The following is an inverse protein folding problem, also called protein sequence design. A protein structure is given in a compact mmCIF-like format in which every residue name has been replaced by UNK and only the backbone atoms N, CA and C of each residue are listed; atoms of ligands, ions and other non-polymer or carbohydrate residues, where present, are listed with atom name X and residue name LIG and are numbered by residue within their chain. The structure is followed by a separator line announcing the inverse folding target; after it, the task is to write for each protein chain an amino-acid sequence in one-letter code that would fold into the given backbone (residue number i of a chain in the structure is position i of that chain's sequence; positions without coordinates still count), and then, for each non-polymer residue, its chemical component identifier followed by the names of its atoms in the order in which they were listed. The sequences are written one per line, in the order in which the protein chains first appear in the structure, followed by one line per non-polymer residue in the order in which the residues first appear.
data_IF_320527895137
#
_entry.id   IF_320527895137
#
_cell.length_a   1.000
_cell.length_b   1.000
_cell.length_c   1.000
_cell.angle_alpha   90.00
_cell.angle_beta   90.00
_cell.angle_gamma   90.00
#
_symmetry.space_group_name_H-M   'P 1'
#
loop_
_entity.id
_entity.type
_entity.pdbx_description
1 polymer ?
#
# COMPACT_ATOMS: atom_id res chain seq x y z
N UNK A 1 -1.97 21.24 -12.66
CA UNK A 1 -0.85 20.25 -13.75
C UNK A 1 -2.30 20.21 -14.77
N UNK A 2 -1.75 20.15 -15.81
CA UNK A 2 -2.20 19.92 -17.35
C UNK A 2 -2.02 18.36 -17.13
N UNK A 3 -3.00 17.41 -18.14
CA UNK A 3 -2.26 15.59 -18.33
C UNK A 3 -3.19 15.83 -19.73
N UNK A 4 -2.10 15.15 -20.48
CA UNK A 4 -2.77 14.32 -21.46
C UNK A 4 -3.03 13.07 -21.98
N UNK A 5 -3.05 12.43 -21.14
CA UNK A 5 -2.63 10.67 -21.06
C UNK A 5 -3.52 10.61 -19.59
N UNK A 6 -3.71 9.39 -18.95
CA UNK A 6 -3.86 8.40 -17.73
C UNK A 6 -3.36 9.50 -16.70
N UNK A 7 -3.49 9.52 -15.63
CA UNK A 7 -3.17 10.37 -13.90
C UNK A 7 -4.19 9.90 -13.11
N UNK A 8 -3.07 9.70 -11.69
CA UNK A 8 -3.88 9.53 -10.83
C UNK A 8 -4.15 10.33 -9.84
N UNK A 9 -5.50 10.85 -9.42
CA UNK A 9 -5.66 11.85 -8.53
C UNK A 9 -5.58 11.23 -7.12
N UNK A 10 -5.05 11.46 -6.18
CA UNK A 10 -4.62 11.34 -4.45
C UNK A 10 -4.83 12.47 -3.66
N UNK A 11 -6.27 12.28 -3.25
CA UNK A 11 -6.80 13.14 -2.34
C UNK A 11 -6.30 12.91 -0.86
N UNK A 12 -5.36 13.68 -0.65
CA UNK A 12 -4.96 13.87 0.98
C UNK A 12 -5.46 14.35 2.45
N UNK A 13 -7.21 14.74 1.77
CA UNK A 13 -8.13 14.71 2.97
C UNK A 13 -8.29 14.01 3.37
N UNK A 14 -8.61 12.93 2.11
CA UNK A 14 -9.19 11.69 2.67
C UNK A 14 -8.46 10.80 3.30
N UNK A 15 -7.30 10.87 2.96
CA UNK A 15 -5.98 10.30 3.95
C UNK A 15 -6.18 10.84 5.32
N UNK A 16 -6.32 11.83 5.48
CA UNK A 16 -6.35 12.38 6.86
C UNK A 16 -7.52 12.16 7.19
N UNK A 17 -8.17 12.02 6.85
CA UNK A 17 -9.66 11.54 7.21
C UNK A 17 -9.93 9.96 8.22
N UNK A 18 -9.01 9.38 7.19
CA UNK A 18 -9.04 7.95 7.32
C UNK A 18 -8.06 7.65 8.81
N UNK A 19 -6.72 8.47 8.47
CA UNK A 19 -5.97 8.45 9.65
C UNK A 19 -6.62 9.27 11.32
N UNK A 20 -7.87 10.02 11.04
CA UNK A 20 -8.43 10.01 12.33
C UNK A 20 -9.11 9.55 12.57
N UNK A 21 -10.41 8.76 11.63
CA UNK A 21 -11.22 7.90 12.05
C UNK A 21 -10.80 6.77 12.64
N UNK A 22 -9.38 6.19 12.15
CA UNK A 22 -8.72 4.69 12.93
C UNK A 22 -8.25 5.65 14.30
N UNK A 23 -7.80 6.66 14.59
CA UNK A 23 -7.05 7.17 15.71
C UNK A 23 -7.78 7.28 16.59
N UNK A 24 -8.98 7.79 15.98
CA UNK A 24 -10.43 7.87 16.90
C UNK A 24 -11.19 6.35 17.84
N UNK A 25 -10.94 5.17 16.64
CA UNK A 25 -11.34 4.06 17.14
C UNK A 25 -9.98 3.42 18.01
N UNK A 26 -8.91 3.63 18.08
CA UNK A 26 -8.04 3.37 18.88
C UNK A 26 -7.83 3.58 20.39
N UNK A 27 -7.39 2.69 21.05
CA UNK A 27 -7.64 2.81 22.61
C UNK A 27 -6.81 4.07 23.11
N UNK A 28 -6.69 5.20 24.10
CA UNK A 28 -5.92 5.72 24.43
C UNK A 28 -4.70 5.56 24.28
N UNK A 29 -3.55 6.24 24.33
CA UNK A 29 -1.99 5.76 24.64
C UNK A 29 -1.33 4.39 23.31
N UNK A 30 -2.71 3.85 22.85
CA UNK A 30 -2.18 3.06 21.41
C UNK A 30 -1.45 3.97 20.38
N UNK A 31 -0.39 3.76 20.21
CA UNK A 31 1.07 4.14 18.56
C UNK A 31 0.08 3.88 17.48
N UNK A 32 0.33 4.46 16.51
CA UNK A 32 0.41 4.15 15.17
C UNK A 32 1.64 4.15 14.25
N UNK A 33 2.35 3.07 13.74
CA UNK A 33 3.18 3.31 12.19
C UNK A 33 2.09 3.25 11.10
N UNK A 34 2.43 4.62 10.54
CA UNK A 34 1.64 4.49 9.13
C UNK A 34 2.85 3.50 7.88
N UNK A 35 2.18 2.28 7.38
CA UNK A 35 2.90 1.79 6.22
C UNK A 35 2.60 2.44 4.72
N UNK A 36 3.39 2.71 4.68
CA UNK A 36 4.08 3.92 3.35
C UNK A 36 5.28 2.51 2.23
N UNK A 37 5.11 1.62 2.53
CA UNK A 37 5.72 0.12 1.42
C UNK A 37 5.31 0.72 0.11
N UNK A 38 6.22 0.36 -0.80
CA UNK A 38 5.49 0.58 -2.50
C UNK A 38 4.76 1.62 -2.61
N UNK A 39 5.84 2.65 -2.37
CA UNK A 39 5.52 4.30 -2.60
C UNK A 39 3.73 4.40 -2.18
N UNK A 40 3.60 4.56 -0.73
CA UNK A 40 2.34 4.43 -0.09
C UNK A 40 1.17 3.23 -0.77
N UNK A 41 1.22 2.35 -1.44
CA UNK A 41 0.76 1.67 -2.05
C UNK A 41 0.51 2.21 -3.60
N UNK A 42 1.30 2.81 -4.10
CA UNK A 42 1.31 3.63 -5.31
C UNK A 42 0.92 4.99 -4.96
N UNK A 43 0.33 5.36 -4.10
CA UNK A 43 -0.30 6.92 -4.00
C UNK A 43 0.51 8.27 -4.05
N UNK A 44 2.21 7.41 -3.46
CA UNK A 44 3.09 8.29 -3.33
C UNK A 44 3.60 9.07 -1.85
N UNK A 45 4.67 7.54 -1.29
CA UNK A 45 5.17 7.73 0.19
C UNK A 45 5.17 9.26 0.76
N UNK A 46 6.19 10.45 0.42
CA UNK A 46 6.20 11.53 0.75
C UNK A 46 5.34 12.22 1.14
N UNK A 47 4.62 12.66 0.21
CA UNK A 47 3.42 13.31 0.16
C UNK A 47 2.33 12.61 1.10
N UNK A 48 2.20 11.53 1.35
CA UNK A 48 1.40 10.37 2.06
C UNK A 48 1.92 10.33 3.63
N UNK A 49 3.26 10.54 4.07
CA UNK A 49 3.92 10.32 5.05
C UNK A 49 3.76 11.96 5.69
N UNK A 50 3.95 12.68 5.10
CA UNK A 50 3.92 14.44 5.50
C UNK A 50 2.54 14.60 5.87
N UNK A 51 1.58 13.83 5.48
CA UNK A 51 0.41 14.04 5.07
C UNK A 51 -0.45 13.47 6.60
N UNK A 52 0.06 12.21 6.93
CA UNK A 52 -0.29 11.41 7.97
C UNK A 52 0.54 11.68 9.37
N UNK A 53 2.03 12.62 9.25
CA UNK A 53 2.65 12.68 10.35
C UNK A 53 2.44 12.84 11.75
N UNK A 54 1.47 13.76 11.80
CA UNK A 54 0.45 13.97 12.92
C UNK A 54 0.30 12.82 13.99
N UNK A 55 -0.22 11.73 13.15
CA UNK A 55 -1.17 10.79 13.72
C UNK A 55 0.07 9.59 14.00
N UNK A 56 0.71 9.58 13.22
CA UNK A 56 1.87 8.35 13.62
C UNK A 56 2.85 8.12 14.55
N UNK A 57 3.72 7.47 15.16
CA UNK A 57 4.74 7.65 15.77
C UNK A 57 6.01 7.09 15.01
N UNK A 58 5.76 6.62 14.21
CA UNK A 58 6.77 6.09 13.04
C UNK A 58 6.04 5.45 11.77
N UNK A 59 7.07 5.28 10.42
CA UNK A 59 6.77 5.07 9.16
C UNK A 59 7.28 3.27 9.51
N UNK A 60 6.53 2.66 8.35
CA UNK A 60 7.33 1.35 8.19
C UNK A 60 7.08 1.06 6.62
N UNK A 61 8.34 0.81 6.12
CA UNK A 61 8.91 0.60 4.81
C UNK A 61 9.18 -0.92 4.79
N UNK A 62 9.01 -1.58 3.36
CA UNK A 62 9.77 -2.93 2.69
C UNK A 62 11.10 -2.94 2.60
N UNK A 63 11.78 -1.80 2.19
CA UNK A 63 12.76 -1.78 1.79
C UNK A 63 14.02 -0.59 2.19
N UNK A 64 14.96 -0.36 2.30
CA UNK A 64 15.57 0.42 2.26
C UNK A 64 16.07 1.55 1.72
N UNK A 65 15.72 1.59 0.36
CA UNK A 65 15.52 2.59 -0.34
C UNK A 65 14.24 3.14 -0.28
N UNK A 66 13.20 2.50 0.02
CA UNK A 66 12.22 3.00 0.57
C UNK A 66 12.07 4.26 1.66
N UNK A 67 12.78 3.88 3.14
CA UNK A 67 13.11 4.22 3.85
C UNK A 67 14.12 5.67 3.63
N UNK A 68 14.92 5.58 3.37
CA UNK A 68 16.25 6.60 2.33
C UNK A 68 15.35 7.12 1.17
N UNK A 69 14.59 7.17 0.74
CA UNK A 69 13.30 8.09 -0.09
C UNK A 69 12.66 8.89 0.80
N UNK A 70 12.41 8.57 2.39
CA UNK A 70 11.73 8.99 3.04
C UNK A 70 12.63 10.16 3.73
N UNK A 71 13.84 9.78 4.42
CA UNK A 71 14.98 10.50 4.87
C UNK A 71 15.50 11.22 4.08
N UNK A 72 15.71 11.36 3.05
CA UNK A 72 15.98 12.65 1.63
C UNK A 72 14.93 13.67 1.19
N UNK A 73 13.73 13.21 2.02
CA UNK A 73 12.43 14.36 1.73
C UNK A 73 12.20 14.71 3.45
N UNK A 74 12.95 14.81 4.40
CA UNK A 74 12.92 15.32 5.74
C UNK A 74 11.74 14.34 6.67
N UNK A 75 11.93 13.49 6.09
CA UNK A 75 10.81 12.42 7.74
C UNK A 75 12.06 11.91 8.13
N UNK A 76 11.59 12.69 9.27
CA UNK A 76 12.90 12.45 10.94
C UNK A 76 12.07 11.49 11.77
N UNK A 77 10.94 11.05 11.98
CA UNK A 77 10.14 9.65 12.79
C UNK A 77 10.82 8.75 12.38
N UNK A 78 11.13 7.70 13.62
CA UNK A 78 11.74 6.42 13.27
C UNK A 78 10.94 5.91 12.01
N UNK A 79 11.73 4.99 10.96
CA UNK A 79 11.67 4.29 9.61
C UNK A 79 12.03 3.06 10.24
N UNK A 80 10.96 2.06 10.20
CA UNK A 80 10.95 0.89 10.53
C UNK A 80 11.29 0.01 9.30
N UNK A 81 12.29 -0.95 8.39
CA UNK A 81 12.18 -1.84 7.42
C UNK A 81 11.56 -3.03 8.12
N UNK A 82 10.83 -3.64 7.39
CA UNK A 82 9.08 -4.84 7.55
C UNK A 82 10.01 -5.89 7.00
N UNK A 83 10.94 -5.66 5.82
CA UNK A 83 11.80 -7.09 5.08
C UNK A 83 13.10 -7.25 5.69
N UNK A 84 14.00 -8.56 5.66
CA UNK A 84 15.43 -8.56 5.28
C UNK A 84 16.27 -7.62 5.01
N UNK A 85 16.80 -7.16 5.78
CA UNK A 85 18.21 -6.39 5.12
C UNK A 85 19.58 -7.22 5.16
N UNK A 86 20.00 -7.06 3.75
CA UNK A 86 21.54 -7.66 3.47
C UNK A 86 22.61 -6.81 4.52
N UNK A 87 23.50 -7.50 4.97
CA UNK A 87 25.40 -7.17 5.84
C UNK A 87 25.34 -5.69 4.81
N UNK A 88 25.35 -5.64 3.62
CA UNK A 88 25.93 -4.28 2.75
C UNK A 88 25.03 -3.21 3.00
N UNK A 89 24.08 -3.17 3.59
CA UNK A 89 23.36 -2.55 3.87
C UNK A 89 23.29 -1.74 5.25
N UNK A 90 23.98 -2.18 5.82
CA UNK A 90 24.00 -1.77 7.48
C UNK A 90 24.43 -0.90 6.87
N UNK A 91 25.40 0.10 6.78
CA UNK A 91 25.63 0.80 7.04
C UNK A 91 25.06 2.45 6.47
N UNK A 92 24.44 2.31 5.34
CA UNK A 92 23.59 3.08 5.04
C UNK A 92 22.22 3.39 6.35
N UNK A 93 21.33 2.43 6.58
CA UNK A 93 20.76 1.88 7.76
C UNK A 93 21.30 2.99 8.94
N UNK A 94 22.12 2.57 9.29
CA UNK A 94 22.67 3.17 10.36
C UNK A 94 23.17 4.52 10.38
N UNK A 95 23.56 5.10 8.97
CA UNK A 95 23.39 6.59 8.94
C UNK A 95 22.34 6.99 8.90
N UNK A 96 21.51 6.29 8.34
CA UNK A 96 19.97 7.29 8.12
C UNK A 96 18.82 6.51 9.26
N UNK A 97 19.17 6.44 10.19
CA UNK A 97 18.82 6.17 11.59
C UNK A 97 17.36 5.40 11.02
N UNK A 98 17.71 3.93 10.16
CA UNK A 98 16.33 3.30 9.61
C UNK A 98 16.08 1.95 10.64
N UNK A 99 15.25 1.79 11.57
CA UNK A 99 15.36 0.53 12.48
C UNK A 99 15.17 -0.85 11.43
N UNK A 100 15.82 -2.19 11.53
CA UNK A 100 16.12 -3.02 11.16
C UNK A 100 15.02 -4.39 11.63
N UNK A 101 13.85 -5.29 11.35
CA UNK A 101 13.75 -6.38 11.63
C UNK A 101 14.62 -7.13 12.46
N UNK A 102 14.70 -8.43 13.63
CA UNK A 102 16.03 -8.84 13.87
C UNK A 102 15.38 -10.05 14.19
N UNK A 103 15.48 -11.24 13.72
CA UNK A 103 15.06 -12.71 14.07
C UNK A 103 15.99 -13.81 13.67
N UNK A 104 17.77 -13.62 14.11
CA UNK A 104 18.66 -14.47 13.80
C UNK A 104 20.23 -14.00 14.68
N UNK A 105 20.84 -14.72 15.35
CA UNK A 105 22.00 -14.22 16.18
C UNK A 105 22.84 -13.62 15.41
N UNK A 106 23.45 -14.62 14.45
CA UNK A 106 23.98 -14.01 13.65
C UNK A 106 24.04 -12.86 13.12
N UNK A 107 22.91 -12.61 12.45
CA UNK A 107 22.81 -11.38 11.62
C UNK A 107 22.45 -9.88 12.69
N UNK A 108 21.99 -10.20 13.52
CA UNK A 108 22.27 -9.51 14.74
C UNK A 108 23.51 -8.75 15.48
N UNK A 109 24.66 -10.10 15.20
CA UNK A 109 26.31 -9.97 15.60
C UNK A 109 26.89 -8.84 14.83
N UNK A 110 26.77 -9.18 13.24
CA UNK A 110 26.79 -8.66 11.73
C UNK A 110 26.43 -7.36 12.11
N UNK A 111 25.19 -6.87 12.35
CA UNK A 111 24.42 -5.32 12.66
C UNK A 111 25.88 -4.93 14.03
N UNK A 112 25.60 -5.42 14.77
CA UNK A 112 26.44 -5.30 15.88
C UNK A 112 27.98 -4.40 15.73
N UNK A 113 28.64 -5.72 15.06
CA UNK A 113 29.43 -5.50 14.22
C UNK A 113 29.90 -3.88 14.13
N UNK A 114 28.69 -4.35 12.81
CA UNK A 114 28.97 -2.78 12.01
C UNK A 114 28.87 -1.70 12.59
N UNK A 115 27.38 -1.68 13.61
CA UNK A 115 27.69 -0.47 14.81
C UNK A 115 28.52 -0.04 15.56
N UNK A 116 29.06 -1.14 15.73
CA UNK A 116 30.48 -0.64 16.59
C UNK A 116 31.41 0.36 15.68
N UNK A 117 31.87 -0.79 14.55
CA UNK A 117 32.74 0.23 13.44
C UNK A 117 32.16 1.85 13.03
N UNK A 118 30.91 1.79 13.16
CA UNK A 118 30.55 3.61 12.65
C UNK A 118 30.34 4.14 13.82
N UNK A 119 30.65 3.88 15.73
CA UNK A 119 30.20 3.98 16.32
C UNK A 119 28.71 4.90 16.74
N UNK A 120 28.19 4.20 15.96
CA UNK A 120 26.32 4.06 16.23
C UNK A 120 25.51 3.26 17.07
N UNK A 121 24.67 3.48 17.06
CA UNK A 121 23.69 2.42 17.62
C UNK A 121 22.36 2.14 16.69
N UNK A 122 22.99 0.45 16.63
CA UNK A 122 21.43 0.12 15.53
C UNK A 122 20.31 -0.31 16.06
N UNK A 123 18.79 0.23 16.11
CA UNK A 123 17.59 0.07 16.54
C UNK A 123 17.01 -1.33 15.76
N UNK A 124 16.39 -2.19 16.35
CA UNK A 124 16.00 -3.25 15.81
C UNK A 124 14.32 -3.60 16.83
N UNK A 125 13.81 -4.03 15.98
CA UNK A 125 12.63 -4.93 16.16
C UNK A 125 12.41 -6.30 16.32
N UNK A 126 12.45 -7.22 16.72
CA UNK A 126 12.28 -7.93 16.78
C UNK A 126 11.44 -8.92 16.48
N UNK A 127 11.51 -9.83 14.70
CA UNK A 127 10.27 -10.59 14.39
C UNK A 127 9.83 -11.72 14.91
N UNK A 128 8.79 -11.74 15.05
CA UNK A 128 8.01 -13.01 16.00
C UNK A 128 7.38 -13.82 14.93
N UNK A 129 7.32 -14.96 14.65
CA UNK A 129 6.71 -15.99 13.66
C UNK A 129 5.24 -16.30 14.70
N UNK A 130 4.68 -16.04 15.05
CA UNK A 130 3.22 -16.96 15.51
C UNK A 130 2.25 -17.21 14.57
N UNK A 131 2.54 -17.72 13.26
CA UNK A 131 1.66 -18.10 12.36
C UNK A 131 1.36 -17.84 10.91
N UNK A 132 2.51 -16.85 10.65
CA UNK A 132 2.40 -16.17 9.37
C UNK A 132 3.34 -17.22 8.52
N UNK A 133 4.48 -18.06 9.07
CA UNK A 133 5.19 -18.48 8.19
C UNK A 133 6.44 -17.76 7.19
N UNK A 134 6.61 -16.53 7.57
CA UNK A 134 7.24 -15.53 6.95
C UNK A 134 8.90 -15.33 7.34
N UNK A 135 8.87 -14.39 8.62
CA UNK A 135 10.09 -14.14 8.71
C UNK A 135 9.62 -14.32 10.64
N UNK A 136 10.14 -14.59 11.13
CA UNK A 136 10.72 -14.12 12.77
C UNK A 136 11.15 -15.78 13.68
N UNK A 137 11.40 -15.16 14.50
CA UNK A 137 11.74 -16.33 15.95
C UNK A 137 10.43 -17.37 16.34
N UNK A 138 10.35 -18.97 16.47
CA UNK A 138 8.99 -19.25 16.89
C UNK A 138 9.07 -18.52 17.97
N UNK A 139 8.17 -18.51 18.84
CA UNK A 139 7.71 -17.91 20.25
C UNK A 139 7.66 -19.28 21.08
N UNK A 140 9.11 -19.58 21.14
CA UNK A 140 9.28 -20.99 22.44
C UNK A 140 10.47 -20.50 23.33
N UNK A 141 10.86 -21.26 23.99
CA UNK A 141 12.16 -21.13 25.30
C UNK A 141 13.21 -20.84 24.79
N UNK A 142 13.65 -21.68 23.20
CA UNK A 142 14.70 -21.23 22.55
C UNK A 142 15.30 -19.91 22.07
N UNK A 143 14.00 -19.70 21.29
CA UNK A 143 13.95 -17.59 21.03
C UNK A 143 14.29 -16.89 22.15
N UNK A 144 13.67 -17.39 23.67
CA UNK A 144 14.13 -16.06 24.47
C UNK A 144 15.59 -15.97 24.62
N UNK A 145 16.44 -17.03 24.17
CA UNK A 145 17.54 -16.86 25.03
C UNK A 145 18.19 -16.71 23.78
N UNK A 146 17.48 -16.79 22.70
CA UNK A 146 18.14 -15.99 21.45
C UNK A 146 17.97 -14.42 21.56
N UNK A 147 16.93 -13.81 21.93
CA UNK A 147 16.71 -12.30 22.08
C UNK A 147 17.38 -11.95 23.58
N UNK A 148 17.78 -12.69 24.63
CA UNK A 148 18.74 -12.12 25.54
C UNK A 148 20.29 -11.98 24.82
N UNK A 149 20.68 -13.25 24.68
CA UNK A 149 22.17 -13.34 23.77
C UNK A 149 22.20 -11.35 22.69
N UNK A 150 21.15 -11.24 22.10
CA UNK A 150 20.67 -10.47 21.15
C UNK A 150 21.15 -9.39 21.60
N UNK A 151 20.27 -8.80 23.04
CA UNK A 151 20.42 -7.76 23.84
C UNK A 151 21.50 -7.36 24.67
N UNK A 152 22.41 -8.71 24.59
CA UNK A 152 23.93 -8.09 25.32
C UNK A 152 25.03 -7.86 24.09
N UNK A 153 24.11 -7.64 22.70
CA UNK A 153 25.62 -7.05 21.63
C UNK A 153 25.57 -5.78 22.20
N UNK A 154 26.79 -5.27 21.88
CA UNK A 154 27.21 -4.01 21.71
C UNK A 154 26.53 -3.07 20.87
N UNK A 155 26.18 -1.59 21.02
CA UNK A 155 25.82 -0.77 20.06
C UNK A 155 24.52 -1.33 19.17
N UNK A 156 23.85 -2.19 19.88
CA UNK A 156 22.21 -2.92 19.62
C UNK A 156 21.46 -2.03 20.55
N UNK A 157 20.17 -1.47 20.15
CA UNK A 157 18.86 -1.26 21.05
C UNK A 157 17.80 -2.24 20.20
N UNK A 158 17.17 -2.93 21.11
CA UNK A 158 15.66 -3.09 21.02
C UNK A 158 15.15 -2.14 21.22
N UNK A 159 14.63 -1.74 19.63
CA UNK A 159 13.22 -1.05 20.18
C UNK A 159 11.87 -1.20 20.15
N UNK A 160 11.61 -2.16 19.55
CA UNK A 160 10.55 -3.04 20.01
C UNK A 160 10.27 -4.52 18.96
N UNK A 161 9.37 -5.15 19.55
CA UNK A 161 9.15 -6.55 18.74
C UNK A 161 7.40 -6.80 18.56
N UNK A 162 7.94 -7.57 17.33
CA UNK A 162 6.17 -7.22 16.58
C UNK A 162 6.31 -8.75 15.86
N UNK A 163 4.88 -9.29 15.90
CA UNK A 163 3.87 -9.99 14.78
C UNK A 163 3.20 -9.77 13.83
N UNK A 164 2.95 -10.91 12.55
CA UNK A 164 2.04 -10.49 11.27
C UNK A 164 0.63 -11.16 11.98
N UNK A 165 -0.34 -10.73 11.82
CA UNK A 165 -1.47 -11.52 11.62
C UNK A 165 -1.79 -12.22 10.25
N UNK A 166 -1.78 -13.47 10.20
CA UNK A 166 -2.19 -14.29 8.55
C UNK A 166 -3.42 -13.85 8.40
N UNK A 167 -4.23 -14.33 8.68
CA UNK A 167 -6.13 -14.31 8.97
C UNK A 167 -6.99 -13.25 9.54
N UNK A 168 -6.51 -12.11 10.10
CA UNK A 168 -7.36 -11.56 10.63
C UNK A 168 -8.01 -10.53 9.53
N UNK A 169 -8.44 -10.61 8.44
CA UNK A 169 -9.24 -10.25 7.95
C UNK A 169 -10.12 -11.08 7.64
N UNK A 170 -10.64 -12.19 7.64
CA UNK A 170 -11.23 -13.45 7.76
C UNK A 170 -12.54 -13.19 8.71
N UNK A 171 -13.54 -13.52 8.61
CA UNK A 171 -14.60 -13.80 9.75
C UNK A 171 -14.70 -14.20 11.14
N UNK A 172 -13.60 -15.56 11.14
CA UNK A 172 -12.87 -16.63 11.92
C UNK A 172 -11.94 -15.66 12.10
N UNK A 173 -12.27 -15.56 13.02
CA UNK A 173 -11.14 -14.71 14.65
C UNK A 173 -10.25 -15.52 15.14
N UNK A 174 -10.50 -16.86 15.22
CA UNK A 174 -9.88 -17.62 16.13
C UNK A 174 -8.56 -18.15 15.70
N UNK A 175 -7.88 -17.99 14.67
CA UNK A 175 -6.44 -17.96 13.86
C UNK A 175 -5.99 -16.58 14.66
N UNK A 176 -6.27 -15.51 14.44
CA UNK A 176 -5.64 -14.18 14.92
C UNK A 176 -5.52 -14.08 16.47
N UNK A 177 -6.63 -14.69 17.28
CA UNK A 177 -6.70 -14.74 18.75
C UNK A 177 -5.42 -15.78 19.09
N UNK A 178 -5.14 -16.63 18.33
CA UNK A 178 -4.11 -17.91 18.53
C UNK A 178 -2.64 -16.91 18.40
N UNK A 179 -2.88 -16.20 17.23
CA UNK A 179 -1.49 -15.68 17.16
C UNK A 179 -0.80 -14.64 17.76
N UNK A 180 -2.19 -13.65 18.70
CA UNK A 180 -2.08 -12.56 19.49
C UNK A 180 -1.78 -13.66 20.94
N UNK A 181 -2.12 -14.58 21.23
CA UNK A 181 -2.21 -15.29 22.67
C UNK A 181 -0.43 -16.22 22.27
N UNK A 182 -0.07 -16.32 21.79
CA UNK A 182 1.21 -16.87 21.12
C UNK A 182 2.26 -15.66 21.46
N UNK A 183 1.78 -14.63 21.09
CA UNK A 183 2.80 -13.22 20.92
C UNK A 183 2.73 -12.43 22.33
N UNK A 184 2.03 -12.86 22.65
CA UNK A 184 1.86 -11.99 23.99
C UNK A 184 2.52 -12.50 24.91
N UNK A 185 2.43 -14.32 24.98
CA UNK A 185 2.94 -15.17 26.13
C UNK A 185 4.54 -14.68 26.16
N UNK A 186 5.13 -14.75 24.90
CA UNK A 186 6.41 -14.70 24.20
C UNK A 186 6.55 -13.24 24.56
N UNK A 187 5.88 -11.77 24.54
CA UNK A 187 6.37 -11.01 25.33
C UNK A 187 6.51 -10.59 26.45
N UNK A 188 6.01 -11.59 27.21
CA UNK A 188 5.87 -11.61 28.91
C UNK A 188 7.06 -12.80 29.24
N UNK A 189 7.36 -13.59 28.46
CA UNK A 189 8.66 -14.87 28.45
C UNK A 189 9.94 -13.95 28.36
N UNK A 190 10.22 -13.17 27.17
CA UNK A 190 11.17 -12.35 27.11
C UNK A 190 11.37 -10.97 28.12
N UNK A 191 10.41 -10.90 28.61
CA UNK A 191 10.73 -9.62 29.87
C UNK A 191 10.17 -10.44 31.08
N UNK A 192 10.47 -11.69 31.64
CA UNK A 192 10.49 -12.33 32.99
C UNK A 192 11.90 -12.13 32.71
N UNK A 193 13.22 -13.02 31.53
CA UNK A 193 13.91 -12.95 31.42
C UNK A 193 15.11 -11.65 31.43
N UNK A 194 14.34 -10.43 31.73
CA UNK A 194 14.95 -9.26 32.01
C UNK A 194 15.12 -8.53 30.57
N UNK A 195 14.74 -8.91 29.31
CA UNK A 195 15.45 -7.99 28.35
C UNK A 195 14.33 -6.82 28.16
N UNK A 196 14.23 -5.58 28.58
CA UNK A 196 13.22 -4.46 27.99
C UNK A 196 12.91 -4.45 26.51
N UNK A 197 11.77 -4.77 26.36
CA UNK A 197 11.30 -4.52 24.86
C UNK A 197 10.19 -3.09 24.81
N UNK A 198 10.48 -1.98 24.26
CA UNK A 198 9.52 -0.83 24.53
C UNK A 198 8.07 -0.63 24.00
N UNK A 199 8.16 -1.20 23.31
CA UNK A 199 6.69 -1.50 22.19
C UNK A 199 6.56 -2.95 21.30
N UNK A 200 5.74 -3.29 21.49
CA UNK A 200 5.27 -4.84 21.27
C UNK A 200 3.72 -4.24 20.22
N UNK A 201 3.94 -4.82 19.13
CA UNK A 201 2.84 -4.69 18.17
C UNK A 201 2.51 -5.63 17.58
N UNK A 202 1.24 -6.16 17.37
CA UNK A 202 1.05 -6.84 15.97
C UNK A 202 0.00 -6.46 15.13
N UNK A 203 -1.04 -5.57 15.36
CA UNK A 203 -2.29 -5.35 14.55
C UNK A 203 -1.93 -4.80 13.32
N UNK A 204 -2.43 -5.61 12.13
CA UNK A 204 -2.65 -4.41 11.00
C UNK A 204 -3.67 -3.62 10.54
N UNK A 205 -4.19 -3.36 9.54
CA UNK A 205 -5.12 -2.48 9.17
C UNK A 205 -6.78 -3.87 9.44
N UNK A 206 -6.43 -4.57 9.34
CA UNK A 206 -7.78 -5.53 9.87
C UNK A 206 -7.90 -5.57 11.61
N UNK A 207 -6.48 -6.04 12.33
CA UNK A 207 -6.97 -5.78 13.54
C UNK A 207 -6.85 -4.41 14.07
N UNK A 208 -7.05 -3.48 13.40
CA UNK A 208 -7.06 -2.37 13.63
C UNK A 208 -8.91 -1.89 13.70
N UNK A 209 -9.22 -2.28 13.10
CA UNK A 209 -10.79 -2.36 12.88
C UNK A 209 -11.42 -3.40 13.51
N UNK A 210 -11.17 -4.38 14.16
CA UNK A 210 -12.15 -5.63 14.29
C UNK A 210 -11.53 -6.56 15.64
N UNK A 211 -10.24 -5.62 16.03
CA UNK A 211 -9.42 -6.41 17.49
C UNK A 211 -9.18 -5.24 18.21
N UNK A 212 -9.68 -4.99 18.69
CA UNK A 212 -9.02 -3.67 19.44
C UNK A 212 -8.55 -4.28 20.58
N UNK A 213 -8.83 -5.03 20.83
CA UNK A 213 -8.06 -5.92 22.48
C UNK A 213 -6.67 -6.62 22.21
N UNK A 214 -6.11 -6.54 21.02
CA UNK A 214 -5.32 -7.08 20.46
C UNK A 214 -4.19 -5.57 19.95
N UNK A 215 -4.45 -4.75 19.87
CA UNK A 215 -3.61 -3.63 19.29
C UNK A 215 -2.25 -3.07 20.40
N UNK A 216 -1.80 -3.90 21.56
CA UNK A 216 -0.83 -3.58 22.05
C UNK A 216 -0.07 -2.03 22.68
N UNK A 217 0.82 -1.93 22.34
CA UNK A 217 1.45 -0.66 22.52
C UNK A 217 1.34 -0.07 21.03
N UNK A 218 1.45 -0.75 20.19
CA UNK A 218 1.37 0.23 18.66
C UNK A 218 0.57 -0.85 17.72
N UNK A 219 0.55 -0.25 16.23
CA UNK A 219 -0.18 -0.54 15.53
C UNK A 219 -0.13 -0.21 14.23
N UNK A 220 -0.38 -1.10 13.21
CA UNK A 220 0.45 -1.00 11.86
C UNK A 220 -0.57 -0.90 11.11
N UNK A 221 -0.90 1.08 10.76
CA UNK A 221 -2.18 0.89 9.53
C UNK A 221 -1.42 0.70 7.80
N UNK A 222 -2.12 0.24 7.38
CA UNK A 222 -1.81 -0.49 6.06
C UNK A 222 -2.60 0.27 4.95
N UNK A 223 -3.82 -0.42 4.49
CA UNK A 223 -4.77 -0.24 3.14
C UNK A 223 -5.92 0.63 3.59
N UNK A 224 -6.03 0.72 5.42
CA UNK A 224 -6.72 1.89 5.58
C UNK A 224 -6.59 2.79 5.63
N UNK A 225 -4.84 3.19 5.44
CA UNK A 225 -4.79 4.75 5.28
C UNK A 225 -5.36 5.38 4.10
N UNK A 226 -5.00 4.11 2.74
CA UNK A 226 -5.68 4.67 1.52
C UNK A 226 -7.16 4.27 1.37
N UNK A 227 -7.88 4.09 2.51
CA UNK A 227 -9.70 4.12 2.53
C UNK A 227 -9.86 2.73 1.59
N UNK A 228 -9.23 1.72 1.91
CA UNK A 228 -9.59 0.58 1.55
C UNK A 228 -10.02 -0.70 2.87
N UNK A 229 -10.82 -0.99 2.53
CA UNK A 229 -11.09 -2.37 3.98
C UNK A 229 -10.43 -3.87 3.39
N UNK A 230 -9.62 -4.23 4.67
CA UNK A 230 -8.82 -5.25 4.14
C UNK A 230 -9.50 -6.79 3.52
N UNK A 231 -10.42 -6.95 3.61
CA UNK A 231 -11.02 -7.47 3.03
C UNK A 231 -12.66 -6.92 2.96
N UNK A 232 -13.36 -8.14 2.06
CA UNK A 232 -14.68 -7.84 2.19
C UNK A 232 -15.51 -8.59 3.65
N UNK A 233 -15.19 -9.10 4.36
CA UNK A 233 -15.20 -10.42 5.18
C UNK A 233 -15.27 -9.11 6.80
N UNK A 234 -14.24 -8.25 6.55
CA UNK A 234 -14.13 -7.01 7.05
C UNK A 234 -15.32 -6.33 7.50
N UNK A 235 -16.16 -6.34 8.77
CA UNK A 235 -17.49 -5.16 9.30
C UNK A 235 -16.70 -3.52 8.71
N UNK A 236 -17.40 -2.85 7.95
CA UNK A 236 -17.62 -1.98 6.96
C UNK A 236 -17.92 -0.72 7.80
N UNK A 237 -19.08 -0.64 8.88
CA UNK A 237 -19.70 -0.10 10.02
C UNK A 237 -18.69 0.00 11.01
N UNK A 238 -17.65 -0.30 11.27
CA UNK A 238 -17.06 0.09 12.32
C UNK A 238 -16.03 1.34 12.53
N UNK A 239 -15.41 1.50 11.59
CA UNK A 239 -14.80 2.85 10.60
C UNK A 239 -15.42 3.09 9.70
N UNK A 240 -15.35 4.59 9.28
CA UNK A 240 -16.02 4.67 7.63
C UNK A 240 -14.31 5.05 7.46
N UNK A 241 -14.13 4.36 5.79
CA UNK A 241 -13.09 4.98 5.42
C UNK A 241 -13.74 5.17 3.96
N UNK A 242 -12.56 6.02 3.47
CA UNK A 242 -12.58 6.92 2.48
C UNK A 242 -11.86 6.92 0.85
N UNK A 243 -12.15 6.04 0.24
CA UNK A 243 -10.74 5.32 -0.94
C UNK A 243 -10.40 7.21 -1.71
N UNK A 244 -8.98 6.96 -1.42
CA UNK A 244 -8.05 8.25 -1.97
C UNK A 244 -7.46 8.72 -3.02
N UNK A 245 -7.58 7.47 -3.92
CA UNK A 245 -6.98 7.02 -5.15
C UNK A 245 -8.12 7.29 -6.17
N UNK A 246 -8.18 8.09 -7.04
CA UNK A 246 -9.28 7.80 -8.36
C UNK A 246 -7.98 7.65 -9.74
N UNK A 247 -8.31 6.73 -10.91
CA UNK A 247 -7.97 7.17 -12.04
C UNK A 247 -8.29 7.57 -12.98
N UNK A 248 -8.02 8.32 -13.94
CA UNK A 248 -8.61 9.46 -14.73
C UNK A 248 -7.53 9.07 -15.97
N UNK A 249 -8.65 9.41 -17.10
CA UNK A 249 -7.72 9.19 -18.26
C UNK A 249 -8.64 10.14 -19.19
N UNK A 250 -8.41 10.10 -20.81
CA UNK A 250 -9.01 10.87 -21.63
C UNK A 250 -9.64 10.05 -22.83
N UNK A 251 -10.33 10.82 -23.02
CA UNK A 251 -10.93 10.11 -25.22
C UNK A 251 -9.79 10.95 -25.98
N UNK A 252 -8.84 10.10 -26.67
CA UNK A 252 -8.23 10.04 -27.69
C UNK A 252 -8.72 10.69 -29.00
N UNK A 253 -9.46 9.36 -29.02
CA UNK A 253 -10.07 9.31 -30.77
C UNK A 253 -11.66 8.98 -30.35
N UNK A 254 -12.49 9.31 -31.88
CA UNK A 254 -14.07 8.54 -31.54
C UNK A 254 -14.26 8.23 -32.97
N UNK A 255 -14.37 6.96 -33.70
CA UNK A 255 -14.98 6.82 -34.47
C UNK A 255 -16.10 6.11 -34.88
N UNK A 256 -17.16 6.01 -36.02
CA UNK A 256 -17.45 5.01 -35.82
C UNK A 256 -17.39 3.40 -36.63
N UNK A 257 -17.66 2.56 -36.05
CA UNK A 257 -17.55 1.17 -37.24
C UNK A 257 -19.06 0.52 -37.82
N UNK A 258 -18.70 -0.27 -38.46
CA UNK A 258 -20.18 -0.65 -38.88
C UNK A 258 -20.27 -2.81 -38.90
N UNK A 259 -20.95 -2.90 -38.96
CA UNK A 259 -21.17 -4.58 -38.87
C UNK A 259 -19.93 -5.42 -39.28
N UNK A 260 -19.44 -6.53 -37.97
CA UNK A 260 -18.33 -7.06 -38.46
C UNK A 260 -17.19 -6.80 -38.23
N UNK A 261 -17.25 -5.66 -37.86
CA UNK A 261 -15.78 -4.74 -37.63
C UNK A 261 -15.44 -5.61 -36.64
N UNK A 262 -13.83 -5.54 -36.04
CA UNK A 262 -13.52 -6.07 -35.58
C UNK A 262 -12.43 -5.25 -34.79
N UNK A 263 -12.32 -5.76 -33.09
CA UNK A 263 -12.04 -4.35 -32.06
C UNK A 263 -10.71 -5.03 -31.73
N UNK A 264 -9.81 -4.37 -31.79
CA UNK A 264 -8.36 -5.00 -30.92
C UNK A 264 -7.45 -6.21 -31.10
N UNK A 265 -6.43 -6.25 -30.69
CA UNK A 265 -5.71 -7.85 -30.82
C UNK A 265 -6.83 -8.99 -30.52
N UNK A 266 -6.17 -9.44 -32.10
CA UNK A 266 -7.10 -11.12 -32.08
C UNK A 266 -8.71 -10.56 -32.27
N UNK A 267 -8.96 -9.22 -32.50
CA UNK A 267 -10.63 -9.31 -32.58
C UNK A 267 -11.79 -9.56 -32.10
N UNK A 268 -11.12 -9.76 -30.41
CA UNK A 268 -12.16 -10.68 -29.45
C UNK A 268 -13.37 -10.25 -29.40
N UNK A 269 -13.46 -8.61 -30.10
CA UNK A 269 -14.82 -8.47 -29.94
C UNK A 269 -15.52 -7.99 -31.30
N UNK A 270 -16.46 -8.19 -32.06
CA UNK A 270 -17.17 -7.89 -33.35
C UNK A 270 -18.50 -7.41 -32.95
N UNK A 271 -18.41 -5.86 -33.74
CA UNK A 271 -19.61 -5.12 -33.87
C UNK A 271 -20.39 -5.63 -34.62
N UNK A 272 -21.82 -6.02 -34.17
CA UNK A 272 -23.00 -6.51 -34.44
C UNK A 272 -23.84 -5.83 -35.26
N UNK A 273 -23.94 -4.34 -35.17
CA UNK A 273 -24.36 -3.28 -35.27
C UNK A 273 -23.59 -1.72 -35.51
N UNK A 274 -23.80 -0.67 -36.86
CA UNK A 274 -23.01 0.49 -36.98
C UNK A 274 -23.29 0.74 -35.38
N UNK A 275 -22.54 1.30 -34.46
CA UNK A 275 -21.80 1.82 -33.01
C UNK A 275 -20.34 2.87 -33.41
N UNK A 276 -20.66 3.89 -32.23
CA UNK A 276 -19.69 4.57 -32.25
C UNK A 276 -18.88 4.42 -30.91
N UNK A 277 -17.52 4.41 -31.40
CA UNK A 277 -16.30 3.77 -30.24
C UNK A 277 -15.42 4.86 -29.73
N UNK A 278 -14.56 4.99 -28.66
CA UNK A 278 -13.70 5.90 -28.13
C UNK A 278 -12.68 4.68 -27.96
N UNK A 279 -11.46 5.98 -28.23
CA UNK A 279 -9.84 5.15 -27.77
C UNK A 279 -10.05 6.14 -26.55
N UNK A 280 -9.20 5.42 -25.80
CA UNK A 280 -8.83 5.70 -24.40
C UNK A 280 -7.31 5.68 -24.10
N UNK A 281 -7.20 6.62 -23.72
CA UNK A 281 -5.40 6.70 -23.04
C UNK A 281 -4.57 6.24 -22.15
N UNK A 282 -5.21 5.35 -22.15
CA UNK A 282 -5.02 4.06 -20.43
C UNK A 282 -4.45 2.35 -21.05
N UNK A 283 -3.84 1.72 -20.52
CA UNK A 283 -3.50 0.76 -21.10
C UNK A 283 -2.50 -0.26 -20.17
N UNK A 284 -2.19 -1.65 -20.07
CA UNK A 284 -1.49 -2.60 -18.89
C UNK A 284 -0.06 -1.62 -18.98
N UNK A 285 0.17 -1.39 -19.52
CA UNK A 285 1.64 -0.30 -19.33
C UNK A 285 1.83 0.33 -18.47
N UNK A 286 0.35 1.24 -18.41
CA UNK A 286 0.21 1.80 -17.16
C UNK A 286 -0.42 1.55 -15.70
N UNK A 287 -0.20 -0.07 -15.85
CA UNK A 287 -0.55 -0.78 -14.58
C UNK A 287 -2.24 -0.91 -14.88
N UNK A 288 -3.28 -0.91 -15.83
CA UNK A 288 -4.34 -0.92 -15.75
C UNK A 288 -4.61 -2.59 -16.51
N UNK A 289 -5.26 -3.50 -15.35
CA UNK A 289 -4.95 -4.79 -15.38
C UNK A 289 -5.46 -5.24 -17.62
N UNK A 290 -4.96 -6.10 -17.97
CA UNK A 290 -4.98 -6.66 -19.03
C UNK A 290 -6.56 -7.54 -18.89
N UNK A 291 -6.65 -8.37 -17.70
CA UNK A 291 -7.62 -9.17 -17.51
C UNK A 291 -8.91 -8.64 -17.55
N UNK A 292 -9.25 -7.17 -18.15
CA UNK A 292 -10.51 -5.76 -17.55
C UNK A 292 -11.00 -6.56 -19.32
N UNK A 293 -9.98 -6.87 -20.08
CA UNK A 293 -10.68 -7.08 -21.82
C UNK A 293 -11.76 -7.47 -22.18
N UNK A 294 -12.56 -6.82 -22.14
CA UNK A 294 -13.89 -7.42 -22.73
C UNK A 294 -14.97 -7.30 -21.66
N UNK A 295 -14.11 -7.31 -20.76
CA UNK A 295 -15.42 -7.53 -19.07
C UNK A 295 -15.65 -6.17 -18.16
N UNK A 296 -14.40 -5.31 -18.41
CA UNK A 296 -14.31 -4.43 -17.41
C UNK A 296 -15.45 -2.96 -17.89
N UNK A 297 -15.04 -2.17 -17.68
CA UNK A 297 -16.14 -0.88 -18.07
C UNK A 297 -15.27 0.21 -17.48
N UNK A 298 -15.79 1.89 -17.54
CA UNK A 298 -15.43 2.74 -17.16
C UNK A 298 -16.34 3.77 -17.40
N UNK A 299 -16.12 4.86 -16.41
CA UNK A 299 -16.88 6.19 -16.76
C UNK A 299 -16.84 7.38 -17.67
N UNK A 300 -17.96 7.46 -18.21
CA UNK A 300 -18.02 8.63 -18.67
C UNK A 300 -19.00 9.99 -19.04
N UNK A 301 -18.75 10.34 -18.51
CA UNK A 301 -20.35 11.50 -18.15
C UNK A 301 -21.16 10.84 -17.36
N UNK A 302 -20.84 10.48 -16.17
CA UNK A 302 -21.29 9.79 -15.62
C UNK A 302 -21.97 8.20 -15.60
N UNK A 303 -21.92 7.99 -16.76
CA UNK A 303 -22.43 6.58 -17.34
C UNK A 303 -20.98 5.14 -17.82
N UNK A 304 -21.79 4.62 -17.70
CA UNK A 304 -21.18 3.10 -17.45
C UNK A 304 -20.65 3.01 -19.43
N UNK A 305 -19.43 3.01 -19.92
CA UNK A 305 -18.87 2.43 -20.76
C UNK A 305 -18.33 1.38 -21.12
N UNK A 306 -18.57 -0.08 -21.73
CA UNK A 306 -17.74 -1.82 -21.79
C UNK A 306 -16.72 -1.10 -22.21
N UNK A 307 -15.72 -1.53 -22.10
CA UNK A 307 -14.28 -1.90 -22.35
C UNK A 307 -14.33 -3.26 -23.88
N UNK A 308 -14.14 -2.52 -24.99
CA UNK A 308 -14.28 -3.67 -26.28
C UNK A 308 -13.04 -4.29 -26.77
N UNK A 309 -13.27 -5.35 -26.92
CA UNK A 309 -11.68 -6.38 -27.07
C UNK A 309 -10.64 -6.32 -26.07
N UNK A 310 -9.15 -6.14 -26.56
CA UNK A 310 -8.78 -6.56 -25.59
C UNK A 310 -7.86 -5.31 -25.16
N UNK A 311 -7.29 -4.69 -24.12
CA UNK A 311 -6.48 -3.77 -23.23
C UNK A 311 -5.20 -3.61 -24.44
N UNK A 312 -4.97 -2.79 -24.79
CA UNK A 312 -3.80 -2.72 -25.02
C UNK A 312 -1.93 -2.44 -24.29
N UNK A 313 -1.47 -2.04 -24.80
CA UNK A 313 -0.09 -1.33 -23.71
C UNK A 313 -0.39 -0.31 -23.17
N UNK A 314 -0.69 0.91 -24.50
CA UNK A 314 -0.93 2.21 -23.89
C UNK A 314 -2.54 3.04 -23.85
N UNK A 315 -3.08 1.91 -24.84
CA UNK A 315 -4.87 2.63 -25.04
C UNK A 315 -5.76 1.41 -25.13
N UNK A 316 -6.88 1.89 -24.96
CA UNK A 316 -8.18 0.48 -25.25
C UNK A 316 -9.32 1.40 -25.64
N UNK A 317 -10.19 0.54 -26.01
CA UNK A 317 -11.65 1.07 -26.84
C UNK A 317 -12.72 0.72 -25.80
N UNK A 318 -13.39 2.01 -26.06
CA UNK A 318 -14.91 1.83 -24.86
C UNK A 318 -16.26 1.98 -25.93
N UNK A 319 -17.08 1.63 -25.75
CA UNK A 319 -18.56 1.70 -26.48
C UNK A 319 -19.11 3.33 -26.07
N UNK A 320 -19.45 3.65 -26.86
CA UNK A 320 -19.91 5.03 -26.65
C UNK A 320 -21.53 5.28 -26.91
N UNK A 321 -22.46 4.16 -27.28
CA UNK A 321 -23.38 3.50 -27.66
C UNK A 321 -24.71 4.84 -26.95
N UNK A 322 -24.56 4.49 -25.47
CA UNK A 322 -24.97 4.77 -24.46
C UNK A 322 -24.75 6.53 -24.40
N UNK A 323 -23.70 7.35 -25.12
CA UNK A 323 -22.74 8.28 -24.32
C UNK A 323 -23.37 8.85 -25.82
N UNK A 324 -23.91 9.20 -26.49
CA UNK A 324 -23.76 10.27 -27.88
C UNK A 324 -23.52 11.77 -27.61
N UNK A 325 -23.14 12.09 -26.78
CA UNK A 325 -22.89 13.68 -26.16
C UNK A 325 -20.89 13.77 -25.79
N UNK A 326 -20.90 12.07 -25.99
CA UNK A 326 -18.56 12.30 -25.32
C UNK A 326 -17.92 12.76 -26.65
N UNK A 327 -17.10 13.31 -26.52
CA UNK A 327 -16.19 13.96 -27.49
C UNK A 327 -14.86 13.77 -27.19
N UNK A 328 -13.89 13.91 -28.01
CA UNK A 328 -12.81 13.97 -27.95
C UNK A 328 -12.17 14.79 -26.88
N UNK A 329 -10.92 14.13 -25.58
CA UNK A 329 -10.84 15.64 -24.70
C UNK A 329 -11.68 15.11 -23.05
N UNK A 330 -12.59 14.23 -24.00
CA UNK A 330 -13.93 13.69 -22.63
C UNK A 330 -12.87 13.08 -21.25
N UNK A 331 -13.08 13.37 -20.31
CA UNK A 331 -12.30 12.74 -18.91
C UNK A 331 -12.97 11.43 -18.74
N UNK A 332 -12.45 10.32 -18.80
CA UNK A 332 -12.69 8.70 -18.63
C UNK A 332 -12.30 8.30 -16.96
N UNK A 333 -13.23 8.47 -16.51
CA UNK A 333 -12.74 7.70 -14.99
C UNK A 333 -12.54 6.13 -15.18
N UNK A 334 -11.43 5.40 -14.73
CA UNK A 334 -11.08 3.94 -14.83
C UNK A 334 -10.98 3.17 -13.40
N UNK A 335 -11.05 4.51 -11.99
CA UNK A 335 -11.62 4.11 -10.87
C UNK A 335 -11.71 5.08 -10.06
N UNK A 336 -12.95 5.38 -9.44
CA UNK A 336 -13.60 6.52 -8.81
C UNK A 336 -15.09 6.87 -9.07
N UNK A 337 -14.87 8.05 -8.71
CA UNK A 337 -16.76 8.42 -8.58
C UNK A 337 -16.32 9.61 -10.23
N UNK A 338 -17.54 8.81 -11.15
CA UNK A 338 -18.09 10.13 -12.17
C UNK A 338 -20.19 10.47 -12.14
N UNK A 339 -20.08 11.55 -11.62
CA UNK A 339 -21.25 11.88 -11.01
C UNK A 339 -22.16 10.88 -9.90
N UNK A 340 -22.86 9.95 -10.26
CA UNK A 340 -23.36 8.94 -9.41
C UNK A 340 -23.05 7.49 -9.34
N UNK A 341 -22.37 7.29 -10.25
CA UNK A 341 -21.69 6.23 -10.86
C UNK A 341 -20.04 6.41 -9.69
N UNK A 342 -19.51 4.89 -9.92
CA UNK A 342 -18.38 5.02 -9.40
C UNK A 342 -17.89 3.53 -9.82
N UNK A 343 -16.69 3.50 -9.78
CA UNK A 343 -15.92 1.95 -10.22
C UNK A 343 -14.60 2.00 -9.33
N UNK A 344 -14.73 0.90 -7.98
CA UNK A 344 -13.87 0.96 -7.02
C UNK A 344 -12.86 -0.10 -7.32
N UNK A 345 -11.81 -0.11 -6.32
CA UNK A 345 -10.68 -1.21 -7.08
C UNK A 345 -11.14 -2.32 -6.55
N UNK A 346 -11.74 -2.68 -5.60
CA UNK A 346 -12.30 -3.63 -5.23
C UNK A 346 -12.98 -4.66 -6.41
N UNK A 347 -14.21 -3.72 -7.12
CA UNK A 347 -14.92 -4.13 -8.32
C UNK A 347 -13.79 -4.46 -9.52
N UNK A 348 -12.30 -3.42 -9.64
CA UNK A 348 -11.68 -3.59 -10.67
C UNK A 348 -10.99 -5.52 -10.15
N UNK A 349 -10.46 -5.52 -9.25
CA UNK A 349 -10.18 -6.84 -8.49
C UNK A 349 -10.99 -8.29 -9.26
N UNK A 350 -12.17 -7.90 -8.71
CA UNK A 350 -12.66 -9.07 -8.54
C UNK A 350 -12.85 -9.29 -10.27
N UNK A 351 -13.29 -8.39 -11.39
CA UNK A 351 -13.48 -8.65 -12.51
C UNK A 351 -12.03 -9.22 -12.95
N UNK A 352 -10.92 -8.73 -12.77
CA UNK A 352 -9.82 -8.94 -13.17
C UNK A 352 -9.03 -10.41 -12.92
N UNK A 353 -9.92 -10.59 -11.48
CA UNK A 353 -9.50 -11.99 -10.91
C UNK A 353 -7.80 -11.43 -9.83
N UNK A 354 -7.56 -10.46 -10.07
CA UNK A 354 -6.62 -10.04 -8.59
C UNK A 354 -7.18 -9.88 -7.29
N UNK A 355 -6.46 -8.74 -6.94
CA UNK A 355 -6.34 -8.21 -5.18
C UNK A 355 -6.47 -7.07 -5.48
N UNK A 356 -7.17 -6.67 -4.33
CA UNK A 356 -7.35 -4.85 -4.44
C UNK A 356 -6.22 -4.51 -3.92
N UNK A 357 -5.27 -4.82 -3.17
CA UNK A 357 -3.85 -4.17 -2.88
C UNK A 357 -3.25 -3.96 -4.04
N UNK A 358 -3.17 -5.01 -4.87
CA UNK A 358 -2.16 -5.08 -5.72
C UNK A 358 -3.13 -3.67 -7.00
N UNK A 359 -4.05 -3.91 -7.18
CA UNK A 359 -4.15 -2.38 -8.31
C UNK A 359 -3.57 -0.74 -8.28
N UNK A 360 -3.63 -0.12 -6.98
CA UNK A 360 -2.90 0.62 -7.11
C UNK A 360 -1.50 0.57 -6.63
N UNK A 361 -1.04 -0.65 -6.24
CA UNK A 361 0.55 -0.87 -6.61
C UNK A 361 0.76 -1.12 -8.01
N UNK A 362 0.42 -1.61 -8.77
CA UNK A 362 0.79 -1.54 -10.10
C UNK A 362 0.36 -0.36 -10.91
N UNK A 363 0.25 0.47 -10.72
CA UNK A 363 0.04 1.65 -11.14
C UNK A 363 1.42 2.62 -10.85
N UNK A 364 2.11 2.34 -12.14
CA UNK A 364 3.45 2.62 -12.58
C UNK A 364 3.71 3.62 -12.94
N UNK A 365 4.92 4.11 -12.74
CA UNK A 365 5.95 5.48 -12.30
C UNK A 365 5.50 6.29 -13.36
N UNK A 366 5.07 5.62 -14.52
CA UNK A 366 4.81 6.69 -15.96
C UNK A 366 3.46 7.66 -15.56
N UNK A 367 2.54 6.60 -14.47
CA UNK A 367 1.26 7.71 -14.46
C UNK A 367 1.47 8.52 -13.27
N UNK A 368 1.25 9.96 -13.98
CA UNK A 368 1.71 11.42 -12.99
C UNK A 368 0.91 10.83 -11.57
N UNK A 369 1.00 11.36 -10.72
CA UNK A 369 -0.25 11.56 -9.24
C UNK A 369 -0.15 12.95 -9.43
N UNK A 370 -1.43 13.37 -9.40
CA UNK A 370 -2.11 15.11 -8.64
C UNK A 370 -2.39 14.87 -7.59
N UNK A 371 -2.12 14.99 -6.43
CA UNK A 371 -2.67 15.64 -5.46
C UNK A 371 -3.23 16.49 -4.68
N UNK A 372 -4.54 16.49 -4.32
CA UNK A 372 -5.44 17.22 -4.02
C UNK A 372 -6.11 17.19 -2.63
N UNK A 373 -6.32 18.46 -1.75
CA UNK A 373 -7.28 18.61 -0.54
C UNK A 373 -7.68 19.48 -0.62
N UNK A 374 -9.10 19.07 0.05
CA UNK A 374 -10.17 20.15 -0.08
C UNK A 374 -11.21 20.56 -1.33
N UNK A 375 -11.01 19.48 -2.56
CA UNK A 375 -11.06 19.80 -3.54
C UNK A 375 -10.17 20.82 -4.63
N UNK A 376 -8.85 21.37 -3.75
CA UNK A 376 -8.08 21.76 -4.74
C UNK A 376 -6.44 20.85 -4.59
N UNK A 377 -5.83 21.53 -5.86
CA UNK A 377 -4.75 21.00 -5.83
C UNK A 377 -3.70 21.07 -5.28
N UNK A 378 -2.89 20.88 -4.74
CA UNK A 378 -1.69 20.89 -3.99
C UNK A 378 -0.01 20.64 -4.20
N UNK A 379 -0.53 19.62 -5.39
CA UNK A 379 0.82 19.37 -5.59
C UNK A 379 0.95 18.19 -6.70
N UNK A 380 1.96 17.89 -7.10
CA UNK A 380 1.79 16.77 -8.29
C UNK A 380 3.33 15.70 -8.21
N UNK A 381 3.41 14.80 -8.83
CA UNK A 381 4.79 14.28 -9.08
C UNK A 381 4.45 13.54 -10.77
N UNK A 382 5.18 14.11 -11.46
CA UNK A 382 5.51 13.50 -12.58
C UNK A 382 6.92 12.64 -13.21
N UNK A 383 6.72 11.90 -13.59
CA UNK A 383 7.71 10.98 -13.89
C UNK A 383 8.63 11.44 -14.84
N UNK A 384 9.80 12.48 -14.59
CA UNK A 384 10.85 13.21 -15.44
C UNK A 384 12.12 12.37 -15.08
N UNK A 385 12.83 12.40 -16.18
CA UNK A 385 14.43 11.52 -16.25
C UNK A 385 14.63 10.54 -15.21
N UNK A 386 14.75 9.33 -15.14
CA UNK A 386 15.23 8.32 -14.87
C UNK A 386 16.50 8.58 -15.47
N UNK A 387 17.53 9.03 -14.71
CA UNK A 387 19.16 9.28 -14.62
C UNK A 387 19.31 8.06 -14.92
N UNK A 388 20.03 7.28 -15.80
CA UNK A 388 20.93 6.31 -16.18
C UNK A 388 22.64 6.45 -16.00
N UNK A 389 22.90 5.55 -14.82
CA UNK A 389 24.14 5.81 -14.21
C UNK A 389 25.19 5.05 -15.00
N UNK A 390 26.03 5.20 -15.45
CA UNK A 390 26.93 4.16 -17.04
C UNK A 390 26.38 3.95 -17.92
N UNK A 391 25.73 4.74 -18.89
CA UNK A 391 25.27 4.43 -20.40
C UNK A 391 25.40 5.92 -20.57
#
# INVERSE_FOLDING_TARGET
MEFDRIYAEVDLGRIEENMKAMKEHLRPGTKMYGVVKTDAYGHGAVPVARTIDRFVCGYAVATVDEGLKLRRHGIEKEILCLGPVSAGRYQECLENDISLPMFEYQRAKELSDAAVAEGKTAKIHIAVDTGMSRIGLFPDEGSVEIVKEIAELPALRIAGMFTHFARADEADKTNAGEQYRRFREFCDDVKAAGVAVPVCHCSNSAGIVELPDFNMDAVRAGITIYGMYPSDEVKQDIISLKPAMALKSFITYIKEIGPGTEVSYGGTFKAEKTMRIATVSAGYGDGYPRNLSGKGEVLIHGKRAKILGRICMDQFMADLTGIPEAKEGDSVTLVGRDGNQEITMEELAEISGGFHYEIPCLIGKRVPRRYVKNGKEVGGMMCRDEEYEGF
#
